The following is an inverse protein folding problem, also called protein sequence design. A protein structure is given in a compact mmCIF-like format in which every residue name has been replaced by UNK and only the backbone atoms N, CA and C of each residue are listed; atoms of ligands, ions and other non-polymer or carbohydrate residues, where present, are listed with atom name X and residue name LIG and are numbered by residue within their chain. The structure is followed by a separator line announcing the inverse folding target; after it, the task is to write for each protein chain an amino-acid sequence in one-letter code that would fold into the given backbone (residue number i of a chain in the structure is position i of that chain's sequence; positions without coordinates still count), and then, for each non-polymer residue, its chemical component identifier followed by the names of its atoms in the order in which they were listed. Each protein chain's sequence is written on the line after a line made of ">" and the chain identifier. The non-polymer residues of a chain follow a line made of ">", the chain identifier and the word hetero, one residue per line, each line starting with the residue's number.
data_IF_563219183939
#
_entry.id   IF_563219183939
#
_cell.length_a   1.000
_cell.length_b   1.000
_cell.length_c   1.000
_cell.angle_alpha   90.00
_cell.angle_beta   90.00
_cell.angle_gamma   90.00
#
_symmetry.space_group_name_H-M   'P 1'
#
loop_
_entity.id
_entity.type
_entity.pdbx_description
1 polymer ?
#
# COMPACT_ATOMS: atom_id res chain seq x y z
N UNK A 1 -1.63 8.53 -66.27
CA UNK A 1 -1.86 8.44 -65.29
C UNK A 1 -1.94 10.06 -64.69
N UNK A 2 -2.82 10.05 -63.97
CA UNK A 2 -3.19 11.61 -63.30
C UNK A 2 -2.27 11.95 -61.57
N UNK A 3 -0.83 12.32 -61.43
CA UNK A 3 0.08 13.22 -61.31
C UNK A 3 -0.53 13.67 -60.22
N UNK A 4 -1.59 14.80 -60.57
CA UNK A 4 -2.69 15.42 -59.51
C UNK A 4 -2.76 15.19 -58.60
N UNK A 5 -3.78 13.87 -58.83
CA UNK A 5 -5.14 13.27 -58.05
C UNK A 5 -3.64 12.07 -56.82
N UNK A 6 -3.03 11.54 -57.44
CA UNK A 6 -1.69 10.57 -56.60
C UNK A 6 -0.94 12.02 -55.59
N UNK A 7 -0.62 13.10 -56.14
CA UNK A 7 0.10 13.90 -54.86
C UNK A 7 -1.25 14.72 -54.20
N UNK A 8 -2.33 14.87 -54.22
CA UNK A 8 -3.11 15.34 -53.20
C UNK A 8 -3.75 13.96 -52.36
N UNK A 9 -4.13 12.90 -52.63
CA UNK A 9 -3.78 11.93 -51.91
C UNK A 9 -2.04 11.50 -51.03
N UNK A 10 -1.26 11.61 -51.59
CA UNK A 10 -0.06 11.39 -50.51
C UNK A 10 -0.13 13.22 -49.39
N UNK A 11 -0.47 14.16 -50.14
CA UNK A 11 -0.48 15.35 -49.42
C UNK A 11 -1.22 15.16 -48.26
N UNK A 12 -2.79 14.55 -48.54
CA UNK A 12 -3.57 13.86 -47.40
C UNK A 12 -3.03 12.74 -46.45
N UNK A 13 -2.66 12.07 -46.92
CA UNK A 13 -1.72 11.12 -46.18
C UNK A 13 -0.64 11.57 -44.73
N UNK A 14 0.36 12.65 -45.54
CA UNK A 14 1.57 13.66 -45.22
C UNK A 14 0.54 14.02 -43.54
N UNK A 15 -0.58 15.01 -43.65
CA UNK A 15 -1.51 15.89 -42.74
C UNK A 15 -1.63 14.83 -41.61
N UNK A 16 -2.36 13.82 -42.13
CA UNK A 16 -2.72 12.30 -40.99
C UNK A 16 -1.72 12.39 -40.67
N UNK A 17 -0.84 11.91 -40.88
CA UNK A 17 0.40 11.32 -39.82
C UNK A 17 1.29 12.58 -39.20
N UNK A 18 1.31 13.78 -39.60
CA UNK A 18 1.10 14.89 -38.82
C UNK A 18 0.50 14.92 -37.35
N UNK A 19 -0.86 14.60 -37.74
CA UNK A 19 -1.73 14.87 -36.61
C UNK A 19 -1.58 13.96 -35.56
N UNK A 20 -1.95 12.27 -36.36
CA UNK A 20 -1.34 11.10 -35.64
C UNK A 20 -0.20 11.17 -34.45
N UNK A 21 0.86 11.81 -35.34
CA UNK A 21 2.16 12.28 -34.55
C UNK A 21 1.88 13.00 -33.63
N UNK A 22 1.30 14.01 -33.50
CA UNK A 22 0.78 15.07 -32.69
C UNK A 22 0.25 14.20 -31.41
N UNK A 23 -0.72 13.08 -31.33
CA UNK A 23 -1.35 12.56 -30.72
C UNK A 23 -1.14 11.44 -29.62
N UNK A 24 -0.06 10.67 -30.97
CA UNK A 24 0.73 10.07 -30.11
C UNK A 24 1.85 10.75 -28.83
N UNK A 25 2.48 11.72 -29.27
CA UNK A 25 3.33 12.40 -28.48
C UNK A 25 2.78 13.15 -27.27
N UNK A 26 1.68 13.59 -27.45
CA UNK A 26 0.52 13.98 -25.98
C UNK A 26 0.10 12.76 -25.53
N UNK A 27 -0.27 11.46 -26.28
CA UNK A 27 -0.57 10.57 -25.23
C UNK A 27 0.62 9.94 -24.44
N UNK A 28 1.96 9.92 -24.97
CA UNK A 28 3.31 9.30 -24.41
C UNK A 28 3.60 10.59 -23.19
N UNK A 29 3.42 12.01 -23.10
CA UNK A 29 3.35 12.62 -22.38
C UNK A 29 2.52 12.61 -20.72
N UNK A 30 1.45 11.64 -21.22
CA UNK A 30 0.60 12.05 -20.40
C UNK A 30 0.53 10.44 -19.31
N UNK A 31 1.04 9.36 -20.11
CA UNK A 31 1.48 7.83 -19.81
C UNK A 31 2.39 7.94 -18.77
N UNK A 32 3.55 9.31 -19.27
CA UNK A 32 4.96 9.48 -18.10
C UNK A 32 4.51 9.78 -17.20
N UNK A 33 3.10 11.00 -17.34
CA UNK A 33 2.83 11.69 -15.84
C UNK A 33 2.10 10.24 -14.71
N UNK A 34 1.51 9.63 -15.53
CA UNK A 34 0.54 8.15 -14.66
C UNK A 34 1.72 7.64 -14.35
N UNK A 35 2.68 7.43 -14.80
CA UNK A 35 4.13 6.22 -14.60
C UNK A 35 4.71 6.88 -13.18
N UNK A 36 5.02 7.98 -13.18
CA UNK A 36 5.44 9.07 -12.27
C UNK A 36 4.57 8.88 -11.04
N UNK A 37 3.02 9.02 -11.30
CA UNK A 37 2.38 9.03 -9.84
C UNK A 37 2.05 7.89 -9.33
N UNK A 38 1.81 6.54 -10.26
CA UNK A 38 2.29 5.31 -9.54
C UNK A 38 3.27 5.01 -9.15
N UNK A 39 4.50 5.41 -9.54
CA UNK A 39 5.97 5.12 -8.95
C UNK A 39 6.06 5.53 -7.22
N UNK A 40 5.57 6.97 -7.21
CA UNK A 40 5.03 7.74 -5.97
C UNK A 40 4.48 7.07 -4.93
N UNK A 41 3.33 6.87 -5.24
CA UNK A 41 2.38 5.71 -4.76
C UNK A 41 2.90 4.00 -4.63
N UNK A 42 3.51 3.81 -5.08
CA UNK A 42 4.27 2.24 -4.64
C UNK A 42 5.72 2.90 -3.29
N UNK A 43 6.04 3.76 -3.49
CA UNK A 43 6.94 3.95 -2.24
C UNK A 43 6.03 4.25 -1.74
N UNK A 44 4.95 4.97 -1.35
CA UNK A 44 4.11 5.26 -0.36
C UNK A 44 3.83 4.15 0.79
N UNK A 45 3.10 3.38 -0.64
CA UNK A 45 2.84 1.25 -0.13
C UNK A 45 3.81 1.07 0.48
N UNK A 46 5.01 1.08 0.15
CA UNK A 46 6.12 0.65 0.24
C UNK A 46 6.44 1.11 2.01
N UNK A 47 6.50 2.19 2.07
CA UNK A 47 6.78 2.78 3.66
C UNK A 47 5.47 2.45 4.56
N UNK A 48 4.41 2.70 4.25
CA UNK A 48 3.23 1.98 5.21
C UNK A 48 2.93 0.33 5.68
N UNK A 49 3.69 -0.22 4.54
CA UNK A 49 3.54 -1.64 4.86
C UNK A 49 4.85 -1.74 5.93
N UNK A 50 5.99 -1.14 5.48
CA UNK A 50 6.79 -1.12 6.50
C UNK A 50 6.80 -0.40 8.18
N UNK A 51 5.85 0.00 7.95
CA UNK A 51 5.65 1.46 9.18
C UNK A 51 4.42 0.41 10.39
N UNK A 52 3.67 -0.32 9.53
CA UNK A 52 2.50 -1.35 10.09
C UNK A 52 3.40 -2.59 10.38
N UNK A 53 4.07 -3.34 9.38
CA UNK A 53 4.77 -4.53 10.19
C UNK A 53 5.83 -3.88 11.20
N UNK A 54 6.66 -2.70 11.54
CA UNK A 54 7.21 -2.79 12.86
C UNK A 54 6.29 -2.37 14.19
N UNK A 55 4.54 -1.60 13.85
CA UNK A 55 3.65 -1.41 14.53
C UNK A 55 3.49 -3.06 14.75
N UNK A 56 2.85 -3.67 14.19
CA UNK A 56 2.52 -5.27 14.45
C UNK A 56 3.67 -5.56 15.15
N UNK A 57 4.94 -5.88 15.00
CA UNK A 57 6.50 -6.44 15.91
C UNK A 57 5.91 -5.90 17.23
N UNK A 58 5.63 -4.94 17.86
CA UNK A 58 6.10 -4.01 18.99
C UNK A 58 4.42 -4.40 19.71
N UNK A 59 3.23 -4.77 18.98
CA UNK A 59 2.19 -5.56 19.51
C UNK A 59 2.47 -6.80 19.82
N UNK A 60 3.39 -7.54 18.92
CA UNK A 60 3.61 -8.91 19.27
C UNK A 60 4.34 -9.03 20.43
N UNK A 61 5.48 -8.11 20.76
CA UNK A 61 6.09 -8.12 21.86
C UNK A 61 5.43 -8.19 23.29
N UNK A 62 4.51 -7.15 23.36
CA UNK A 62 3.78 -6.64 24.30
C UNK A 62 2.83 -7.69 24.82
N UNK A 63 2.40 -8.46 23.81
CA UNK A 63 1.33 -9.75 23.63
C UNK A 63 2.40 -10.59 24.47
N UNK A 64 3.95 -11.28 24.09
CA UNK A 64 4.19 -12.25 24.28
C UNK A 64 4.48 -11.97 26.62
N UNK A 65 4.41 -10.47 26.83
CA UNK A 65 4.60 -10.37 28.33
C UNK A 65 3.40 -10.66 28.95
N UNK A 66 2.21 -11.03 28.32
CA UNK A 66 0.97 -11.51 28.87
C UNK A 66 1.05 -12.23 30.27
N UNK A 67 1.60 -13.22 29.83
CA UNK A 67 2.17 -14.54 30.23
C UNK A 67 3.12 -14.20 31.65
N UNK A 68 3.50 -13.69 31.53
CA UNK A 68 4.97 -12.89 32.60
C UNK A 68 3.51 -12.23 33.50
N UNK A 69 2.87 -11.26 33.18
CA UNK A 69 1.86 -10.56 33.90
C UNK A 69 0.67 -11.20 34.73
N UNK A 70 0.00 -12.44 34.05
CA UNK A 70 -0.47 -13.43 34.32
C UNK A 70 0.15 -14.12 36.17
N UNK A 71 0.97 -14.59 35.73
CA UNK A 71 1.95 -15.32 36.78
C UNK A 71 2.32 -14.36 37.39
N UNK A 72 2.63 -13.06 37.74
CA UNK A 72 3.11 -12.38 38.55
C UNK A 72 1.68 -11.89 39.56
N UNK A 73 0.39 -11.77 38.93
CA UNK A 73 -0.94 -11.48 39.74
C UNK A 73 -1.24 -12.76 40.67
N UNK A 74 -0.53 -13.90 39.77
CA UNK A 74 -1.08 -15.10 40.59
C UNK A 74 -0.07 -15.32 42.11
N UNK A 75 1.27 -15.14 41.35
CA UNK A 75 2.14 -14.91 42.99
C UNK A 75 1.47 -14.08 43.99
N UNK A 76 1.33 -12.80 42.97
CA UNK A 76 0.48 -11.72 44.38
C UNK A 76 -0.39 -12.07 45.14
N UNK A 77 -1.41 -12.83 44.02
CA UNK A 77 -2.46 -13.45 45.16
C UNK A 77 -2.46 -14.14 45.89
N UNK A 78 -1.31 -15.42 46.01
CA UNK A 78 -1.27 -16.37 46.80
C UNK A 78 -0.50 -15.82 47.74
N UNK A 79 0.56 -14.92 47.76
CA UNK A 79 1.31 -13.98 48.83
C UNK A 79 0.50 -13.53 49.76
N UNK A 80 -0.61 -12.70 49.34
CA UNK A 80 -1.86 -12.14 49.58
C UNK A 80 -2.82 -13.30 50.70
N UNK A 81 -2.74 -14.11 49.87
CA UNK A 81 -3.95 -15.23 50.75
C UNK A 81 -2.94 -15.97 51.57
N UNK A 82 -1.75 -16.08 51.74
CA UNK A 82 -0.75 -16.36 52.99
C UNK A 82 -0.93 -15.61 54.35
N UNK A 83 -0.54 -14.42 53.65
CA UNK A 83 -0.54 -13.00 54.78
C UNK A 83 -1.69 -13.26 55.34
N UNK A 84 -2.93 -13.37 54.71
CA UNK A 84 -4.33 -13.37 55.35
C UNK A 84 -4.20 -14.04 56.13
N UNK A 85 -4.28 -15.36 56.18
CA UNK A 85 -4.16 -16.53 56.84
C UNK A 85 -3.21 -16.54 58.24
N UNK A 86 -1.74 -16.13 58.00
CA UNK A 86 -1.01 -15.96 58.83
C UNK A 86 -1.32 -14.51 60.27
N UNK A 87 -1.50 -13.41 59.44
CA UNK A 87 -2.38 -12.88 60.02
C UNK A 87 -3.68 -12.99 60.94
N UNK A 88 -4.40 -14.09 60.54
CA UNK A 88 -5.76 -14.75 60.88
C UNK A 88 -5.21 -15.17 61.90
N UNK A 89 -4.04 -16.22 61.81
CA UNK A 89 -4.01 -17.15 63.14
C UNK A 89 -3.35 -16.07 64.27
N UNK A 90 -1.97 -15.11 63.86
CA UNK A 90 -2.10 -14.15 65.08
C UNK A 90 -2.89 -13.77 65.57
N UNK A 91 -3.71 -13.09 65.38
CA UNK A 91 -4.80 -12.66 65.35
C UNK A 91 -5.69 -13.29 66.72
N UNK A 92 -5.96 -14.57 65.68
CA UNK A 92 -6.96 -15.52 66.63
C UNK A 92 -6.03 -15.87 68.39
N UNK A 93 -4.92 -15.09 68.82
CA UNK A 93 -4.51 -15.17 69.84
C UNK A 93 -4.65 -14.36 70.57
N UNK A 94 -5.70 -13.24 70.03
CA UNK A 94 -6.08 -12.64 71.12
C UNK A 94 -7.70 -12.00 70.81
N UNK A 95 -8.38 -10.82 71.98
CA UNK A 95 -9.70 -10.19 71.58
C UNK A 95 -9.96 -9.48 70.92
N UNK A 96 -9.21 -9.15 69.64
CA UNK A 96 -9.21 -8.12 68.20
C UNK A 96 -10.14 -8.55 67.55
N UNK A 97 -10.74 -7.62 67.12
CA UNK A 97 -11.85 -8.24 65.78
C UNK A 97 -10.62 -7.42 64.77
N UNK A 98 -10.60 -7.99 63.79
CA UNK A 98 -9.51 -7.21 62.26
C UNK A 98 -10.28 -8.09 61.44
N UNK A 99 -10.33 -7.36 60.22
CA UNK A 99 -10.60 -7.24 58.65
C UNK A 99 -9.81 -8.52 58.04
N UNK A 100 -9.84 -8.80 56.93
CA UNK A 100 -9.48 -10.08 56.15
C UNK A 100 -8.59 -8.99 55.55
N UNK A 101 -7.11 -9.31 55.60
CA UNK A 101 -6.60 -8.84 53.97
C UNK A 101 -7.33 -9.02 52.82
N UNK A 102 -7.99 -10.29 52.09
CA UNK A 102 -8.93 -10.35 51.17
C UNK A 102 -10.40 -9.75 51.14
N UNK A 103 -10.53 -9.15 52.24
CA UNK A 103 -11.95 -8.44 52.21
C UNK A 103 -11.56 -6.77 52.11
N UNK A 104 -9.99 -6.70 52.44
CA UNK A 104 -9.58 -5.03 52.31
C UNK A 104 -8.93 -4.98 50.78
N UNK A 105 -8.34 -6.38 50.17
CA UNK A 105 -7.77 -5.99 48.94
C UNK A 105 -7.78 -6.52 47.61
N UNK A 106 -8.62 -7.65 47.98
CA UNK A 106 -9.44 -8.54 47.40
C UNK A 106 -10.07 -8.17 45.55
N UNK A 107 -11.42 -6.95 46.23
CA UNK A 107 -11.26 -6.41 44.93
C UNK A 107 -10.80 -5.66 44.03
N UNK A 108 -9.94 -4.68 44.70
CA UNK A 108 -8.95 -4.28 43.64
C UNK A 108 -8.15 -5.27 42.92
N UNK A 109 -7.66 -6.61 43.14
CA UNK A 109 -7.11 -7.06 43.15
C UNK A 109 -7.72 -7.72 41.60
N UNK A 110 -9.36 -8.12 41.82
CA UNK A 110 -9.85 -8.96 40.86
C UNK A 110 -10.28 -7.16 40.23
N UNK A 111 -10.11 -6.19 40.18
CA UNK A 111 -10.24 -4.94 39.03
C UNK A 111 -9.31 -4.86 38.10
N UNK A 112 -7.81 -4.82 38.84
CA UNK A 112 -6.41 -5.07 38.59
C UNK A 112 -6.70 -5.98 37.40
N UNK A 113 -6.78 -7.00 37.76
CA UNK A 113 -6.63 -8.52 36.99
C UNK A 113 -7.81 -8.38 35.54
N UNK A 114 -8.54 -8.21 36.33
CA UNK A 114 -9.97 -7.81 34.97
C UNK A 114 -9.55 -6.45 33.67
N UNK A 115 -8.84 -5.31 33.99
CA UNK A 115 -8.24 -4.51 33.51
C UNK A 115 -6.84 -4.83 32.65
N UNK A 116 -6.02 -5.19 33.28
CA UNK A 116 -4.85 -5.76 32.18
C UNK A 116 -5.44 -7.56 31.62
N UNK A 117 -6.46 -8.47 31.67
CA UNK A 117 -6.91 -8.93 30.81
C UNK A 117 -7.71 -8.02 29.78
N UNK A 118 -8.47 -7.24 29.77
CA UNK A 118 -9.43 -6.19 29.06
C UNK A 118 -8.04 -5.32 28.29
N UNK A 119 -7.22 -5.16 28.24
CA UNK A 119 -6.06 -4.44 28.25
C UNK A 119 -5.40 -5.67 26.76
N UNK A 120 -4.67 -6.83 27.35
CA UNK A 120 -4.52 -7.61 26.74
C UNK A 120 -5.52 -8.43 25.26
N UNK A 121 -6.48 -8.40 25.82
CA UNK A 121 -7.85 -8.54 24.81
C UNK A 121 -7.58 -7.84 23.44
N UNK A 122 -7.48 -6.15 23.83
CA UNK A 122 -7.69 -5.09 23.02
C UNK A 122 -6.39 -5.11 22.37
N UNK A 123 -5.01 -5.27 22.89
CA UNK A 123 -3.89 -5.57 21.99
C UNK A 123 -4.14 -6.87 21.11
N UNK A 124 -4.40 -7.91 21.07
CA UNK A 124 -4.90 -9.07 20.37
C UNK A 124 -5.58 -8.50 19.39
N UNK A 125 -6.60 -7.74 19.43
CA UNK A 125 -7.67 -7.72 18.52
C UNK A 125 -6.69 -6.62 17.28
N UNK A 126 -5.88 -5.28 18.15
CA UNK A 126 -5.00 -4.60 17.28
C UNK A 126 -4.07 -4.92 16.73
N UNK A 127 -3.55 -6.60 17.06
CA UNK A 127 -2.61 -7.46 15.99
C UNK A 127 -3.62 -7.38 15.14
N UNK A 128 -4.98 -8.17 15.06
CA UNK A 128 -5.42 -8.84 14.00
C UNK A 128 -5.74 -7.66 12.90
N UNK A 129 -6.25 -6.52 13.01
CA UNK A 129 -6.37 -5.10 12.61
C UNK A 129 -5.39 -4.86 11.87
N UNK A 130 -3.92 -4.62 12.35
CA UNK A 130 -2.60 -4.40 11.68
C UNK A 130 -2.61 -5.43 10.70
N UNK A 131 -2.12 -6.59 10.78
CA UNK A 131 -1.94 -7.73 9.88
C UNK A 131 -3.41 -8.50 8.84
N UNK A 132 -4.42 -7.73 8.86
CA UNK A 132 -5.64 -7.38 7.91
C UNK A 132 -5.03 -6.00 6.85
N UNK A 133 -4.82 -5.24 7.83
CA UNK A 133 -4.12 -4.07 7.12
C UNK A 133 -3.15 -4.34 6.24
N UNK A 134 -1.96 -4.86 6.72
CA UNK A 134 -0.65 -5.14 5.74
C UNK A 134 -1.21 -6.33 4.73
N UNK A 135 -2.07 -6.87 5.00
CA UNK A 135 -2.34 -7.94 3.90
C UNK A 135 -2.79 -6.93 2.90
N UNK A 136 -4.22 -6.04 3.19
CA UNK A 136 -4.92 -4.90 2.36
C UNK A 136 -3.85 -4.34 1.54
N UNK A 137 -2.71 -3.65 2.31
CA UNK A 137 -1.73 -2.72 1.68
C UNK A 137 -0.83 -3.29 0.98
N UNK A 138 -0.77 -4.83 1.04
CA UNK A 138 0.61 -5.56 0.32
C UNK A 138 -0.64 -6.26 -1.26
N UNK A 139 -1.64 -6.08 -1.57
CA UNK A 139 -2.10 -6.47 -2.29
C UNK A 139 -2.78 -5.23 -3.24
N UNK A 140 -2.68 -3.79 -2.47
CA UNK A 140 -2.92 -2.71 -3.12
C UNK A 140 -1.51 -2.17 -4.01
N UNK A 141 -0.46 -2.87 -3.47
CA UNK A 141 1.06 -2.81 -3.41
C UNK A 141 1.04 -3.37 -5.42
N UNK A 142 0.87 -4.77 -5.14
CA UNK A 142 0.77 -5.60 -6.17
C UNK A 142 -0.28 -5.30 -7.67
N UNK A 143 -1.22 -4.51 -6.91
CA UNK A 143 -2.03 -4.08 -7.91
C UNK A 143 -1.05 -2.61 -8.59
N UNK A 144 -0.69 -1.81 -7.54
CA UNK A 144 -0.26 -0.52 -8.30
C UNK A 144 1.50 -0.96 -8.99
N UNK A 145 2.01 -1.69 -8.79
CA UNK A 145 2.89 -2.87 -9.75
C UNK A 145 2.26 -3.23 -10.86
N UNK A 146 1.41 -3.91 -10.93
CA UNK A 146 0.81 -4.19 -12.43
C UNK A 146 0.60 -3.17 -12.88
N UNK A 147 0.01 -2.49 -12.66
CA UNK A 147 -0.74 -1.01 -13.13
C UNK A 147 0.69 0.06 -13.88
N UNK A 148 1.50 -0.18 -13.11
CA UNK A 148 2.91 0.47 -13.54
C UNK A 148 3.14 -0.40 -15.11
N UNK A 149 3.32 -1.28 -14.53
CA UNK A 149 3.85 -2.35 -15.88
C UNK A 149 3.41 -2.52 -17.10
N UNK A 150 1.56 -2.13 -17.10
CA UNK A 150 0.90 -1.88 -17.83
C UNK A 150 1.15 -0.13 -18.71
N UNK A 151 1.24 0.54 -17.92
CA UNK A 151 1.72 1.85 -18.32
C UNK A 151 2.92 2.06 -18.72
N UNK A 152 3.87 1.42 -18.52
CA UNK A 152 5.35 0.88 -19.52
C UNK A 152 5.27 0.01 -20.30
N UNK A 153 4.15 -0.34 -20.67
CA UNK A 153 3.66 -1.32 -21.97
C UNK A 153 3.10 -0.10 -22.88
N UNK A 154 1.83 0.28 -22.54
CA UNK A 154 1.80 1.30 -22.92
C UNK A 154 2.49 2.41 -23.89
N UNK A 155 3.20 3.01 -23.03
CA UNK A 155 4.46 3.83 -23.30
C UNK A 155 5.09 2.81 -24.77
N UNK A 156 5.77 1.95 -24.22
CA UNK A 156 6.54 1.28 -25.54
C UNK A 156 5.63 1.48 -26.71
N UNK A 157 4.47 0.98 -26.71
CA UNK A 157 3.60 0.88 -28.03
C UNK A 157 3.43 1.93 -28.44
N UNK A 158 3.09 3.07 -27.79
CA UNK A 158 2.56 4.44 -28.18
C UNK A 158 3.88 4.91 -29.22
N UNK A 159 4.79 4.58 -28.38
CA UNK A 159 6.40 4.87 -29.51
C UNK A 159 6.68 4.38 -30.52
N UNK A 160 6.18 2.93 -30.37
CA UNK A 160 6.21 2.43 -31.38
C UNK A 160 5.50 2.68 -32.56
N UNK A 161 4.01 3.34 -32.56
CA UNK A 161 3.40 3.91 -33.49
C UNK A 161 3.19 5.03 -33.99
N UNK A 162 4.12 6.17 -32.68
CA UNK A 162 4.53 7.29 -33.25
C UNK A 162 6.11 7.03 -34.05
N UNK A 163 6.57 6.31 -33.90
CA UNK A 163 8.03 5.79 -34.89
C UNK A 163 7.03 5.44 -36.08
N UNK A 164 5.92 4.60 -36.59
CA UNK A 164 5.21 4.43 -37.92
C UNK A 164 4.73 5.33 -38.37
N UNK A 165 4.22 6.56 -38.00
CA UNK A 165 3.84 7.60 -38.32
C UNK A 165 4.73 8.91 -38.55
N UNK A 166 5.84 8.35 -38.20
CA UNK A 166 6.79 9.37 -38.42
C UNK A 166 7.93 8.79 -39.70
N UNK A 167 7.49 7.52 -40.57
CA UNK A 167 8.07 7.03 -41.65
C UNK A 167 6.67 7.05 -42.59
N UNK A 168 5.58 6.89 -42.14
CA UNK A 168 4.72 7.30 -42.95
C UNK A 168 4.55 8.46 -43.83
N UNK A 169 4.76 9.60 -42.64
CA UNK A 169 4.79 11.44 -43.06
C UNK A 169 6.16 11.04 -43.81
N UNK A 170 6.87 10.55 -43.44
CA UNK A 170 8.23 10.65 -44.53
C UNK A 170 8.26 9.97 -46.19
N UNK A 171 7.43 9.00 -45.65
CA UNK A 171 7.16 8.26 -47.44
C UNK A 171 5.79 9.18 -47.84
N UNK A 172 4.87 9.81 -47.39
CA UNK A 172 4.19 10.45 -48.07
C UNK A 172 4.83 11.65 -48.66
N UNK A 173 5.80 12.72 -47.81
CA UNK A 173 6.76 13.32 -48.30
C UNK A 173 7.57 13.40 -49.17
N UNK A 174 8.42 12.21 -49.96
CA UNK A 174 8.58 11.30 -50.82
C UNK A 174 7.74 11.29 -52.25
N UNK A 175 6.68 10.82 -51.32
CA UNK A 175 5.68 10.68 -53.10
C UNK A 175 5.12 11.98 -53.16
N UNK A 176 4.96 12.21 -52.57
CA UNK A 176 4.53 14.40 -53.09
C UNK A 176 5.74 15.15 -53.91
N UNK A 177 6.75 14.53 -53.92
CA UNK A 177 8.20 15.27 -54.34
C UNK A 177 7.99 14.74 -55.97
N UNK A 178 8.12 13.09 -55.75
CA UNK A 178 8.15 12.56 -56.46
C UNK A 178 6.82 12.90 -57.89
N UNK A 179 5.73 12.82 -57.40
CA UNK A 179 4.40 13.74 -58.39
C UNK A 179 4.54 14.46 -58.74
N UNK A 180 5.17 15.96 -57.85
CA UNK A 180 5.35 17.24 -58.19
C UNK A 180 6.30 17.12 -59.21
N UNK A 181 7.51 16.42 -59.40
CA UNK A 181 8.01 16.92 -60.29
C UNK A 181 7.86 16.02 -61.45
N UNK A 182 6.68 14.55 -61.78
CA UNK A 182 6.43 14.21 -62.46
C UNK A 182 5.24 14.88 -63.93
N UNK A 183 4.34 15.99 -62.28
CA UNK A 183 3.75 16.71 -63.31
C UNK A 183 4.62 17.98 -63.76
N UNK A 184 5.40 18.57 -63.43
CA UNK A 184 6.26 19.19 -64.18
C UNK A 184 7.05 19.33 -65.66
N UNK A 185 7.23 17.51 -65.38
CA UNK A 185 8.08 17.21 -66.04
C UNK A 185 6.78 16.66 -67.67
N UNK A 186 5.24 16.81 -67.54
CA UNK A 186 4.18 16.44 -68.35
C UNK A 186 3.86 18.12 -69.01
N UNK A 187 4.29 19.06 -68.44
CA UNK A 187 3.84 20.35 -69.10
C UNK A 187 4.76 21.14 -70.05
#
# INVERSE_FOLDING_TARGET
>A
MDYSYLYQRAKSRYYEACAEITSCQNKIDDLKKQQQQKINLINQLKTDIKNHEEALDKVKEIIKSEGNFENKISDISNKTNEAAINYSSMVSCSNVVNKNLNEVYGDEMRNTKKTINDIFTNFKTRKNELETKIADLKRQLQQAENDLDEIKRNITLTENRLQDWKRAKTQASYDMEYYRRKMNQAV
#
